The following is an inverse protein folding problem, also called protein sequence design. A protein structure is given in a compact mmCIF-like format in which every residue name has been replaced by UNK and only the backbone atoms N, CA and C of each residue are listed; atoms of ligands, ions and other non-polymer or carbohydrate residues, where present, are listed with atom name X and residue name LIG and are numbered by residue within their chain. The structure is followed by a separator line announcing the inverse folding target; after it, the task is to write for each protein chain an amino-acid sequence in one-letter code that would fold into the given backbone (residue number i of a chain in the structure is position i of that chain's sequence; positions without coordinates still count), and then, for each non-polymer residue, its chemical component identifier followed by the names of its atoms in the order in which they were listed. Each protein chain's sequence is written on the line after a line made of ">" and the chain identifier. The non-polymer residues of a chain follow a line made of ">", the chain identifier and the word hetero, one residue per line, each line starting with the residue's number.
data_IF_149481970946
#
_entry.id   IF_149481970946
#
_cell.length_a   1.000
_cell.length_b   1.000
_cell.length_c   1.000
_cell.angle_alpha   90.00
_cell.angle_beta   90.00
_cell.angle_gamma   90.00
#
_symmetry.space_group_name_H-M   'P 1'
#
loop_
_entity.id
_entity.type
_entity.pdbx_description
1 polymer ?
#
# COMPACT_ATOMS: atom_id res chain seq x y z
N UNK A 1 20.23 -30.07 44.62
CA UNK A 1 19.32 -29.44 43.08
C UNK A 1 20.58 -28.65 42.79
N UNK A 2 21.58 -28.74 41.71
CA UNK A 2 22.56 -28.38 41.12
C UNK A 2 22.77 -27.62 40.42
N UNK A 3 22.77 -26.13 40.70
CA UNK A 3 22.40 -24.93 39.77
C UNK A 3 23.62 -25.24 38.66
N UNK A 4 23.24 -24.70 37.25
CA UNK A 4 23.98 -24.91 35.94
C UNK A 4 24.16 -23.55 35.73
N UNK A 5 25.81 -22.85 36.08
CA UNK A 5 26.57 -22.41 36.03
C UNK A 5 26.89 -21.95 34.70
N UNK A 6 26.10 -20.34 34.13
CA UNK A 6 26.39 -20.00 32.67
C UNK A 6 27.78 -19.55 32.76
N UNK A 7 28.71 -20.23 32.59
CA UNK A 7 30.48 -19.56 32.48
C UNK A 7 30.43 -18.80 30.97
N UNK A 8 31.25 -17.91 31.22
CA UNK A 8 31.53 -17.44 29.62
C UNK A 8 32.54 -18.48 28.73
N UNK A 9 32.15 -17.84 27.24
CA UNK A 9 33.25 -19.22 26.61
C UNK A 9 34.94 -18.26 26.86
N UNK A 10 35.77 -19.46 27.41
CA UNK A 10 37.05 -19.45 28.03
C UNK A 10 38.30 -18.93 27.07
N UNK A 11 37.54 -20.03 25.59
CA UNK A 11 38.51 -19.53 24.51
C UNK A 11 38.66 -18.28 23.90
N UNK A 12 39.34 -17.37 24.21
CA UNK A 12 38.99 -15.67 23.89
C UNK A 12 39.46 -15.61 22.38
N UNK A 13 39.58 -16.58 21.33
CA UNK A 13 39.33 -16.36 19.76
C UNK A 13 38.00 -16.82 19.45
N UNK A 14 37.38 -17.95 20.35
CA UNK A 14 35.98 -18.15 19.76
C UNK A 14 35.24 -17.36 20.46
N UNK A 15 35.70 -16.99 21.52
CA UNK A 15 34.81 -15.66 21.99
C UNK A 15 34.91 -14.60 21.03
N UNK A 16 35.85 -13.91 20.96
CA UNK A 16 35.92 -12.90 20.11
C UNK A 16 35.23 -13.00 18.70
N UNK A 17 35.52 -14.09 18.15
CA UNK A 17 34.77 -14.76 16.70
C UNK A 17 33.34 -14.68 17.01
N UNK A 18 32.40 -15.04 18.09
CA UNK A 18 30.92 -15.47 18.42
C UNK A 18 30.66 -13.67 18.60
N UNK A 19 31.44 -12.82 19.55
CA UNK A 19 31.61 -11.54 19.97
C UNK A 19 31.35 -10.84 18.66
N UNK A 20 31.71 -10.99 17.61
CA UNK A 20 31.98 -10.29 16.47
C UNK A 20 30.50 -10.52 15.26
N UNK A 21 30.76 -11.50 15.25
CA UNK A 21 29.03 -12.42 14.43
C UNK A 21 27.97 -11.56 15.41
N UNK A 22 28.20 -11.48 16.40
CA UNK A 22 26.67 -10.61 17.34
C UNK A 22 26.36 -9.55 16.72
N UNK A 23 27.76 -8.66 16.90
CA UNK A 23 28.02 -7.33 17.14
C UNK A 23 27.80 -7.06 15.58
N UNK A 24 27.70 -7.42 13.90
CA UNK A 24 27.64 -7.01 12.94
C UNK A 24 26.35 -7.87 12.68
N UNK A 25 25.17 -8.52 13.37
CA UNK A 25 24.10 -9.22 13.76
C UNK A 25 23.12 -7.91 13.91
N UNK A 26 24.06 -7.39 14.90
CA UNK A 26 22.93 -6.37 15.80
C UNK A 26 22.80 -5.03 14.74
N UNK A 27 23.94 -4.81 13.96
CA UNK A 27 24.08 -3.73 13.56
C UNK A 27 23.44 -3.68 12.18
N UNK A 28 23.56 -4.92 11.36
CA UNK A 28 22.42 -5.24 9.96
C UNK A 28 21.23 -5.17 10.67
N UNK A 29 20.88 -5.55 11.79
CA UNK A 29 19.52 -5.76 12.19
C UNK A 29 18.85 -4.21 12.84
N UNK A 30 19.91 -3.07 13.16
CA UNK A 30 19.25 -1.89 13.39
C UNK A 30 19.40 -1.11 11.87
N UNK A 31 20.05 -1.37 10.96
CA UNK A 31 19.73 -0.91 9.28
C UNK A 31 18.54 -1.32 8.46
N UNK A 32 17.89 -2.36 9.07
CA UNK A 32 17.00 -3.10 8.22
C UNK A 32 15.77 -2.28 9.01
N UNK A 33 15.65 -2.63 10.71
CA UNK A 33 14.45 -1.44 10.96
C UNK A 33 14.64 0.01 11.36
N UNK A 34 15.85 0.59 10.80
CA UNK A 34 15.42 1.85 10.19
C UNK A 34 14.82 2.06 8.80
N UNK A 35 15.61 1.02 8.16
CA UNK A 35 14.76 0.82 6.72
C UNK A 35 13.12 0.53 6.56
N UNK A 36 12.99 -0.26 7.72
CA UNK A 36 11.31 -0.40 7.81
C UNK A 36 10.77 0.77 8.14
N UNK A 37 11.18 1.57 8.84
CA UNK A 37 10.53 2.76 9.51
C UNK A 37 10.74 3.79 8.02
N UNK A 38 11.41 4.15 7.87
CA UNK A 38 11.87 5.10 6.69
C UNK A 38 11.65 4.92 5.67
N UNK A 39 11.93 3.84 5.25
CA UNK A 39 12.28 3.43 3.50
C UNK A 39 13.80 2.81 3.26
N UNK A 40 13.48 2.15 2.32
CA UNK A 40 14.81 1.39 1.86
C UNK A 40 15.92 2.52 1.03
N UNK A 41 14.94 3.21 0.36
CA UNK A 41 15.67 4.60 -0.70
C UNK A 41 16.31 6.14 0.07
N UNK A 42 15.90 5.97 1.50
CA UNK A 42 15.99 7.23 1.89
C UNK A 42 17.62 6.98 2.28
N UNK A 43 17.81 7.98 2.87
CA UNK A 43 19.17 8.46 3.08
C UNK A 43 19.25 8.79 4.75
N UNK A 44 19.94 7.75 5.80
CA UNK A 44 20.75 8.18 6.81
C UNK A 44 21.65 9.25 6.96
N UNK A 45 20.91 10.53 7.65
CA UNK A 45 21.49 12.09 7.75
C UNK A 45 22.87 11.82 8.61
N UNK A 46 22.91 10.96 8.98
CA UNK A 46 24.27 10.61 10.34
C UNK A 46 25.82 10.25 8.85
N UNK A 47 25.48 9.04 8.11
CA UNK A 47 26.33 9.22 7.08
C UNK A 47 26.29 9.56 5.86
N UNK A 48 25.21 10.16 5.60
CA UNK A 48 24.78 10.35 3.90
C UNK A 48 24.65 9.24 3.07
N UNK A 49 24.56 8.01 3.74
CA UNK A 49 24.48 6.95 2.84
C UNK A 49 22.86 6.58 2.74
N UNK A 50 22.45 5.46 1.33
CA UNK A 50 21.21 5.09 1.89
C UNK A 50 20.80 4.15 2.58
N UNK A 51 19.60 3.61 2.90
CA UNK A 51 19.52 2.28 3.75
C UNK A 51 20.14 0.99 2.80
N UNK A 52 19.93 1.67 1.87
CA UNK A 52 19.85 0.35 0.76
C UNK A 52 21.84 -0.04 0.99
N UNK A 53 22.44 1.15 0.47
CA UNK A 53 24.03 1.36 0.88
C UNK A 53 24.47 0.95 2.43
N UNK A 54 23.42 0.87 3.14
CA UNK A 54 24.19 0.39 4.75
C UNK A 54 23.94 -0.65 4.66
N UNK A 55 22.72 -1.37 4.28
CA UNK A 55 22.45 -2.69 4.60
C UNK A 55 23.19 -3.73 3.95
N UNK A 56 24.12 -3.39 2.33
CA UNK A 56 24.51 -3.77 1.73
C UNK A 56 25.94 -4.00 2.66
N UNK A 57 26.43 -2.87 2.88
CA UNK A 57 28.19 -3.02 3.84
C UNK A 57 27.70 -3.66 5.23
N UNK A 58 26.57 -3.68 5.71
CA UNK A 58 26.00 -4.89 6.93
C UNK A 58 26.37 -6.33 6.64
N UNK A 59 25.51 -6.02 5.54
CA UNK A 59 25.62 -7.74 4.74
C UNK A 59 26.80 -8.25 4.40
N UNK A 60 27.37 -7.64 3.79
CA UNK A 60 29.22 -8.11 3.84
C UNK A 60 29.97 -8.16 5.38
N UNK A 61 29.56 -7.32 6.01
CA UNK A 61 30.19 -7.69 7.24
C UNK A 61 29.68 -8.71 8.06
N UNK A 62 28.41 -9.30 8.36
CA UNK A 62 27.93 -10.36 8.69
C UNK A 62 28.54 -11.30 8.10
N UNK A 63 28.70 -11.44 6.58
CA UNK A 63 29.38 -12.35 5.90
C UNK A 63 30.76 -12.77 6.25
N UNK A 64 31.23 -11.88 6.48
CA UNK A 64 32.81 -12.09 6.94
C UNK A 64 32.83 -12.88 8.25
N UNK A 65 31.42 -11.62 9.36
CA UNK A 65 32.18 -12.53 10.56
C UNK A 65 31.98 -13.93 10.95
N UNK A 66 30.66 -14.59 9.94
CA UNK A 66 30.27 -15.76 9.96
C UNK A 66 31.06 -16.87 9.37
N UNK A 67 32.22 -16.25 8.45
CA UNK A 67 32.91 -17.31 7.65
C UNK A 67 34.14 -17.07 8.90
N UNK A 68 34.27 -15.81 9.52
CA UNK A 68 35.60 -16.18 10.67
C UNK A 68 34.96 -17.18 11.70
N UNK A 69 33.88 -17.00 11.98
CA UNK A 69 33.12 -18.07 12.91
C UNK A 69 33.20 -19.72 12.27
N UNK A 70 33.51 -19.97 11.20
CA UNK A 70 33.43 -20.96 10.68
C UNK A 70 35.22 -21.33 10.60
N UNK A 71 36.30 -20.51 10.36
CA UNK A 71 37.79 -20.80 10.54
C UNK A 71 37.74 -21.32 11.96
N UNK A 72 37.21 -20.56 13.03
CA UNK A 72 37.38 -20.78 14.14
C UNK A 72 37.01 -21.87 15.22
N UNK A 73 35.74 -22.05 14.63
CA UNK A 73 35.48 -23.07 15.13
C UNK A 73 34.29 -24.60 14.47
N UNK A 74 34.70 -24.64 13.10
CA UNK A 74 34.37 -25.26 12.54
C UNK A 74 32.62 -25.58 12.39
N UNK A 75 32.03 -24.61 12.99
CA UNK A 75 30.73 -24.81 12.65
C UNK A 75 29.86 -24.16 10.52
N UNK A 76 30.03 -25.08 10.39
CA UNK A 76 29.24 -24.98 9.39
C UNK A 76 28.05 -24.66 8.67
N UNK A 77 27.99 -23.82 7.46
CA UNK A 77 26.59 -23.10 7.17
C UNK A 77 25.59 -24.27 6.66
N UNK A 78 24.82 -24.61 7.46
CA UNK A 78 24.00 -25.84 6.71
C UNK A 78 22.88 -25.07 5.58
N UNK A 79 23.52 -25.42 4.29
CA UNK A 79 23.08 -25.14 2.96
C UNK A 79 21.37 -25.75 2.62
N UNK A 80 21.00 -26.79 3.38
CA UNK A 80 19.73 -26.91 2.92
C UNK A 80 18.90 -26.24 3.81
N UNK A 81 18.68 -26.13 5.25
CA UNK A 81 18.39 -25.53 5.85
C UNK A 81 17.70 -23.82 5.18
N UNK A 82 19.27 -22.92 5.03
CA UNK A 82 19.29 -21.98 4.19
C UNK A 82 18.39 -22.15 2.83
N UNK A 83 18.33 -22.98 2.13
CA UNK A 83 17.03 -23.17 0.91
C UNK A 83 16.19 -23.12 1.52
N UNK A 84 15.56 -24.27 2.41
CA UNK A 84 14.08 -24.43 2.81
C UNK A 84 13.79 -23.32 3.01
N UNK A 85 14.47 -22.30 4.21
CA UNK A 85 13.96 -21.19 4.74
C UNK A 85 13.78 -20.35 3.66
N UNK A 86 14.37 -19.97 2.56
CA UNK A 86 14.38 -18.97 1.47
C UNK A 86 13.05 -19.05 0.50
N UNK A 87 13.03 -20.72 0.07
CA UNK A 87 11.73 -21.28 -0.24
C UNK A 87 10.52 -20.30 0.24
N UNK A 88 10.47 -21.00 1.57
CA UNK A 88 9.24 -20.60 2.20
C UNK A 88 9.14 -18.87 2.17
N UNK A 89 10.23 -18.08 2.18
CA UNK A 89 9.96 -16.61 2.19
C UNK A 89 9.97 -16.29 0.48
N UNK A 90 10.01 -16.80 -0.19
CA UNK A 90 9.41 -16.71 -1.87
C UNK A 90 8.23 -16.65 -1.96
N UNK A 91 7.74 -18.27 -1.20
CA UNK A 91 6.30 -18.09 -0.93
C UNK A 91 5.02 -17.66 -0.76
N UNK A 92 5.79 -16.98 0.51
CA UNK A 92 5.00 -15.99 1.43
C UNK A 92 5.41 -14.26 0.11
N UNK A 93 5.77 -13.95 -0.74
CA UNK A 93 5.93 -13.07 -1.58
C UNK A 93 5.23 -13.39 -2.41
N UNK A 94 5.45 -14.32 -3.07
CA UNK A 94 4.10 -14.69 -4.24
C UNK A 94 2.66 -14.67 -3.92
N UNK A 95 2.48 -14.80 -2.31
CA UNK A 95 1.14 -14.72 -1.79
C UNK A 95 0.73 -12.67 -1.78
N UNK A 96 1.90 -11.92 -1.52
CA UNK A 96 1.75 -10.87 -1.45
C UNK A 96 1.41 -10.09 -2.70
N UNK A 97 2.09 -11.08 -3.60
CA UNK A 97 2.09 -10.18 -4.97
C UNK A 97 0.61 -10.54 -5.59
N UNK A 98 0.24 -11.26 -5.48
CA UNK A 98 -1.13 -12.39 -5.54
C UNK A 98 -2.63 -11.19 -4.97
N UNK A 99 -2.22 -11.26 -3.63
CA UNK A 99 -3.27 -10.46 -3.02
C UNK A 99 -2.99 -8.67 -3.48
N UNK A 100 -1.63 -8.33 -3.75
CA UNK A 100 -1.67 -7.08 -4.58
C UNK A 100 -2.76 -6.51 -5.55
N UNK A 101 -1.96 -7.75 -6.93
CA UNK A 101 -3.00 -7.90 -7.60
C UNK A 101 -4.43 -8.12 -7.95
N UNK A 102 -5.04 -8.60 -6.66
CA UNK A 102 -6.55 -9.27 -5.92
C UNK A 102 -7.18 -8.21 -5.96
N UNK A 103 -6.08 -7.20 -5.14
CA UNK A 103 -6.67 -5.99 -4.54
C UNK A 103 -6.78 -5.09 -6.09
N UNK A 104 -5.87 -4.94 -6.78
CA UNK A 104 -5.98 -4.15 -7.88
C UNK A 104 -7.33 -4.56 -9.25
N UNK A 105 -7.51 -5.44 -9.10
CA UNK A 105 -8.16 -6.50 -9.81
C UNK A 105 -9.49 -5.92 -9.14
N UNK A 106 -9.96 -5.73 -8.24
CA UNK A 106 -11.06 -5.19 -7.25
C UNK A 106 -11.09 -3.16 -7.35
N UNK A 107 -10.41 -2.88 -8.59
CA UNK A 107 -10.56 -1.35 -8.30
C UNK A 107 -11.75 -1.01 -8.51
N UNK A 108 -12.12 0.32 -8.33
CA UNK A 108 -13.11 0.80 -8.25
C UNK A 108 -13.72 0.95 -9.58
N UNK A 109 -13.09 0.79 -10.52
CA UNK A 109 -13.24 0.96 -12.02
C UNK A 109 -13.60 -0.77 -12.82
N UNK A 110 -13.69 -1.64 -11.80
CA UNK A 110 -13.67 -3.11 -12.47
C UNK A 110 -15.02 -3.62 -11.29
N UNK A 111 -15.90 -2.50 -10.78
CA UNK A 111 -16.46 -3.01 -10.01
C UNK A 111 -18.28 -3.94 -10.75
N UNK A 112 -18.58 -5.06 -10.24
CA UNK A 112 -19.76 -5.66 -10.89
C UNK A 112 -20.69 -4.90 -10.96
N UNK A 113 -21.03 -4.15 -9.67
CA UNK A 113 -21.93 -3.14 -8.64
C UNK A 113 -22.00 -2.00 -7.78
N UNK A 114 -22.51 -0.75 -8.20
CA UNK A 114 -22.09 0.02 -7.27
C UNK A 114 -23.02 0.48 -6.70
N UNK A 115 -23.36 0.94 -5.57
CA UNK A 115 -24.37 1.43 -4.57
C UNK A 115 -24.23 2.86 -3.94
N UNK A 116 -25.24 3.95 -3.87
CA UNK A 116 -25.21 4.95 -3.59
C UNK A 116 -24.78 5.41 -1.63
N UNK A 117 -23.81 5.60 -1.11
CA UNK A 117 -24.28 6.01 0.29
C UNK A 117 -25.20 7.11 0.81
N UNK A 118 -26.62 7.00 0.78
CA UNK A 118 -27.43 7.35 0.75
C UNK A 118 -27.50 7.85 2.88
N UNK A 119 -27.06 8.48 3.03
CA UNK A 119 -26.95 9.02 4.80
C UNK A 119 -28.38 9.41 4.70
N UNK A 120 -29.28 8.42 5.33
CA UNK A 120 -30.41 8.94 5.82
C UNK A 120 -31.08 9.75 6.68
N UNK A 121 -29.86 10.46 7.08
CA UNK A 121 -30.17 11.56 8.43
C UNK A 121 -29.27 12.94 7.73
N UNK A 122 -28.53 12.60 7.15
CA UNK A 122 -28.06 13.69 6.49
C UNK A 122 -28.64 14.59 5.30
N UNK A 123 -29.83 14.28 5.39
CA UNK A 123 -30.55 15.35 4.40
C UNK A 123 -31.67 15.34 5.29
N UNK A 124 -32.21 15.32 6.45
CA UNK A 124 -33.34 15.80 6.84
C UNK A 124 -35.11 15.63 6.01
N UNK A 125 -34.67 14.89 4.58
CA UNK A 125 -35.99 14.49 3.93
C UNK A 125 -35.91 13.10 3.73
N UNK A 126 -37.32 13.14 3.16
CA UNK A 126 -37.54 11.74 2.55
C UNK A 126 -37.10 11.28 1.80
N UNK A 127 -37.35 9.82 1.31
CA UNK A 127 -36.48 9.16 0.64
C UNK A 127 -36.60 9.83 -0.86
N UNK A 128 -37.69 10.51 -1.02
CA UNK A 128 -38.13 11.07 -2.46
C UNK A 128 -37.96 12.59 -2.59
N UNK A 129 -37.84 12.77 -1.23
CA UNK A 129 -36.56 14.52 -1.39
C UNK A 129 -35.42 14.35 -1.59
N UNK A 130 -34.54 13.54 -0.59
CA UNK A 130 -33.26 13.30 -0.90
C UNK A 130 -32.74 13.16 -2.52
N UNK A 131 -33.63 12.38 -3.37
CA UNK A 131 -33.24 11.96 -4.49
C UNK A 131 -33.61 13.67 -5.83
N UNK A 132 -34.72 14.24 -5.21
CA UNK A 132 -34.94 15.35 -5.76
C UNK A 132 -34.41 16.50 -5.75
N UNK A 133 -33.92 17.15 -4.15
CA UNK A 133 -33.52 18.28 -4.15
C UNK A 133 -32.01 18.36 -3.82
N UNK A 134 -31.12 17.42 -3.73
CA UNK A 134 -29.23 17.39 -4.08
C UNK A 134 -28.89 17.74 -5.42
N UNK A 135 -29.72 17.95 -6.53
CA UNK A 135 -29.24 18.61 -7.65
C UNK A 135 -28.66 19.59 -8.13
N UNK A 136 -27.20 20.04 -8.34
CA UNK A 136 -26.78 21.06 -8.86
C UNK A 136 -26.94 20.75 -10.36
N UNK A 137 -27.69 22.15 -10.62
CA UNK A 137 -28.05 21.77 -12.15
C UNK A 137 -28.30 20.57 -12.69
N UNK A 138 -29.23 19.77 -12.07
CA UNK A 138 -29.79 18.59 -12.68
C UNK A 138 -29.04 17.44 -12.21
N UNK A 139 -27.88 17.48 -11.71
CA UNK A 139 -27.32 16.47 -11.52
C UNK A 139 -26.88 16.36 -9.87
N UNK A 140 -27.31 14.76 -9.35
CA UNK A 140 -26.88 14.81 -7.94
C UNK A 140 -25.69 14.45 -7.79
N UNK A 141 -24.88 14.36 -7.51
CA UNK A 141 -23.58 14.00 -6.66
C UNK A 141 -23.20 13.31 -5.30
N UNK A 142 -22.63 12.03 -5.40
CA UNK A 142 -23.49 11.32 -4.34
C UNK A 142 -21.98 10.71 -4.17
N UNK A 143 -21.84 10.37 -2.57
CA UNK A 143 -20.75 8.88 -2.21
C UNK A 143 -21.57 7.69 -3.07
N UNK A 144 -20.09 7.09 -3.97
CA UNK A 144 -20.71 5.87 -4.03
C UNK A 144 -19.25 4.47 -3.33
N UNK A 145 -19.90 3.62 -3.44
CA UNK A 145 -19.39 2.75 -2.74
C UNK A 145 -19.32 1.49 -3.89
N UNK A 146 -18.28 0.68 -4.36
CA UNK A 146 -18.28 -0.75 -5.07
C UNK A 146 -18.33 -1.75 -3.95
N UNK A 147 -19.12 -2.91 -5.18
CA UNK A 147 -19.60 -4.10 -4.53
C UNK A 147 -18.00 -4.89 -3.91
N UNK A 148 -16.70 -3.83 -4.38
CA UNK A 148 -15.38 -4.59 -3.66
C UNK A 148 -15.12 -3.54 -2.39
N UNK A 149 -14.29 -4.03 -1.42
CA UNK A 149 -13.74 -2.99 -0.46
C UNK A 149 -12.72 -2.29 -1.10
N UNK A 150 -12.95 -1.27 -1.54
CA UNK A 150 -12.09 -0.63 -1.98
C UNK A 150 -12.78 1.18 -1.56
N UNK A 151 -12.12 1.94 -2.19
CA UNK A 151 -12.19 3.58 -1.56
C UNK A 151 -13.61 3.80 -2.28
N UNK A 152 -14.19 4.84 -1.52
CA UNK A 152 -15.21 5.33 -2.44
C UNK A 152 -15.24 6.48 -3.02
N UNK A 153 -16.09 6.66 -4.31
CA UNK A 153 -15.39 7.64 -4.63
C UNK A 153 -17.03 8.37 -4.96
N UNK A 154 -17.10 9.98 -5.71
CA UNK A 154 -17.88 10.57 -5.49
C UNK A 154 -18.31 11.36 -6.96
N UNK A 155 -19.54 10.94 -7.69
CA UNK A 155 -19.97 10.20 -8.77
C UNK A 155 -21.53 11.15 -9.07
N UNK A 156 -21.78 11.23 -10.24
CA UNK A 156 -23.37 11.81 -11.02
C UNK A 156 -23.42 11.22 -11.91
N UNK A 157 -24.50 10.73 -12.44
CA UNK A 157 -25.47 9.97 -13.86
C UNK A 157 -25.62 11.40 -14.63
N UNK A 158 -25.12 11.65 -16.06
CA UNK A 158 -25.64 12.66 -16.90
C UNK A 158 -25.73 11.84 -18.65
N UNK A 159 -26.54 12.78 -19.19
CA UNK A 159 -26.57 11.94 -20.34
C UNK A 159 -25.52 12.39 -21.37
N UNK A 160 -25.63 11.89 -22.03
CA UNK A 160 -24.31 11.68 -23.32
C UNK A 160 -24.60 12.68 -24.17
N UNK A 161 -24.07 13.68 -24.47
CA UNK A 161 -24.75 14.28 -26.29
C UNK A 161 -24.58 14.07 -26.90
N UNK A 162 -25.97 14.39 -27.82
CA UNK A 162 -26.04 13.47 -29.25
C UNK A 162 -26.34 11.74 -29.10
N UNK A 163 -26.17 11.50 -28.15
CA UNK A 163 -27.06 10.14 -27.16
C UNK A 163 -28.10 9.73 -26.49
N UNK A 164 -29.19 8.83 -26.49
CA UNK A 164 -30.29 8.56 -25.73
C UNK A 164 -29.51 8.21 -24.42
N UNK A 165 -28.42 7.74 -24.85
CA UNK A 165 -27.52 6.74 -23.54
C UNK A 165 -27.02 7.87 -22.41
N UNK A 166 -26.98 7.56 -21.05
CA UNK A 166 -26.55 8.29 -20.08
C UNK A 166 -25.39 7.62 -19.36
N UNK A 167 -23.96 8.15 -19.48
CA UNK A 167 -22.74 8.29 -18.96
C UNK A 167 -22.97 8.21 -17.68
N UNK A 168 -21.97 7.50 -16.54
CA UNK A 168 -21.77 7.83 -15.17
C UNK A 168 -20.23 8.10 -14.91
N UNK A 169 -20.01 9.61 -14.48
CA UNK A 169 -18.93 10.40 -14.12
C UNK A 169 -18.53 10.04 -12.27
N UNK A 170 -17.09 9.82 -12.27
CA UNK A 170 -16.57 9.65 -11.00
C UNK A 170 -15.54 9.84 -10.67
N UNK A 171 -15.29 10.39 -9.52
CA UNK A 171 -13.97 11.08 -9.02
C UNK A 171 -13.48 11.47 -7.60
N UNK A 172 -12.32 11.39 -7.19
CA UNK A 172 -11.68 10.62 -6.12
C UNK A 172 -12.56 11.72 -5.06
N UNK A 173 -12.79 12.83 -5.07
CA UNK A 173 -13.43 14.05 -4.32
C UNK A 173 -14.63 14.99 -4.69
N UNK A 174 -15.41 15.03 -3.59
CA UNK A 174 -16.78 15.34 -3.71
C UNK A 174 -16.39 16.93 -4.87
N UNK A 175 -15.04 17.61 -3.92
CA UNK A 175 -15.12 18.87 -4.97
C UNK A 175 -15.46 18.87 -6.47
N UNK A 176 -14.43 17.53 -6.90
CA UNK A 176 -14.44 17.59 -8.29
C UNK A 176 -15.46 16.93 -9.09
N UNK A 177 -16.32 16.10 -8.46
CA UNK A 177 -17.42 15.53 -8.71
C UNK A 177 -18.54 16.79 -8.93
N UNK A 178 -18.61 17.91 -7.72
CA UNK A 178 -19.53 19.17 -8.13
C UNK A 178 -18.73 19.89 -9.08
N UNK A 179 -17.54 20.04 -9.38
CA UNK A 179 -17.29 20.96 -10.66
C UNK A 179 -17.53 20.26 -11.86
N UNK A 180 -17.35 19.06 -11.68
CA UNK A 180 -17.56 18.41 -13.02
C UNK A 180 -19.32 18.04 -13.53
N UNK A 181 -19.78 18.09 -12.29
CA UNK A 181 -21.21 18.24 -12.39
C UNK A 181 -21.99 19.74 -13.15
N UNK A 182 -21.39 20.82 -12.60
CA UNK A 182 -21.53 21.65 -13.12
C UNK A 182 -21.62 22.47 -14.88
N UNK A 183 -20.19 22.19 -15.02
CA UNK A 183 -19.48 22.20 -16.02
C UNK A 183 -20.15 21.10 -17.44
N UNK A 184 -20.36 20.06 -17.08
CA UNK A 184 -21.79 19.49 -17.33
C UNK A 184 -23.33 19.89 -17.94
N UNK A 185 -24.09 20.77 -16.86
CA UNK A 185 -25.15 21.29 -16.66
C UNK A 185 -24.90 22.51 -17.99
N UNK A 186 -23.87 23.26 -17.58
CA UNK A 186 -23.67 24.22 -18.74
C UNK A 186 -23.25 24.01 -20.13
N UNK A 187 -23.03 23.01 -19.89
CA UNK A 187 -22.56 22.60 -21.83
C UNK A 187 -24.11 22.15 -22.41
N UNK A 188 -24.70 21.46 -21.65
CA UNK A 188 -26.27 21.06 -21.60
C UNK A 188 -27.64 22.08 -21.52
N UNK A 189 -27.09 22.96 -21.28
CA UNK A 189 -28.11 24.46 -21.29
C UNK A 189 -27.87 24.60 -22.85
N UNK A 190 -26.33 25.31 -22.78
CA UNK A 190 -25.97 25.67 -24.10
C UNK A 190 -25.95 24.80 -25.79
N UNK A 191 -26.18 23.27 -25.20
CA UNK A 191 -26.73 22.52 -26.30
C UNK A 191 -28.57 23.03 -26.84
N UNK A 192 -29.37 23.02 -25.56
CA UNK A 192 -30.35 22.82 -26.00
C UNK A 192 -30.80 24.29 -26.39
N UNK A 193 -30.17 25.28 -25.83
CA UNK A 193 -30.50 26.60 -26.12
C UNK A 193 -30.02 27.02 -27.57
N UNK A 194 -29.08 25.99 -28.20
CA UNK A 194 -28.97 26.10 -29.72
C UNK A 194 -30.06 25.00 -30.34
N UNK A 195 -30.26 24.48 -30.27
CA UNK A 195 -31.53 23.42 -30.70
C UNK A 195 -32.67 24.24 -30.66
N UNK A 196 -32.94 25.20 -29.53
CA UNK A 196 -34.25 26.12 -29.99
C UNK A 196 -34.54 26.83 -31.12
N UNK A 197 -33.01 27.76 -31.45
CA UNK A 197 -32.99 28.94 -32.33
C UNK A 197 -32.99 28.35 -33.68
N UNK A 198 -32.80 27.13 -34.33
CA UNK A 198 -33.23 26.12 -35.33
C UNK A 198 -34.54 25.67 -35.83
#
# INVERSE_FOLDING_TARGET
>A
MTITLWKPEPNTITHQALGKLAEEAAELAKTCIRALIQGLDETNPATGKTNREEIADEIADVTAATIFVYDVTGIDYDTNRARAKLEGFREWTALLHADAEAIAANSFDKADWFYRAMDPDDSGQTPHEAISKSCFGHFTVCEIASSFTGPTRYGFTAPIPESDEDEFLHFETEAEAIAAAKERAELLDQIAASEAED
#
